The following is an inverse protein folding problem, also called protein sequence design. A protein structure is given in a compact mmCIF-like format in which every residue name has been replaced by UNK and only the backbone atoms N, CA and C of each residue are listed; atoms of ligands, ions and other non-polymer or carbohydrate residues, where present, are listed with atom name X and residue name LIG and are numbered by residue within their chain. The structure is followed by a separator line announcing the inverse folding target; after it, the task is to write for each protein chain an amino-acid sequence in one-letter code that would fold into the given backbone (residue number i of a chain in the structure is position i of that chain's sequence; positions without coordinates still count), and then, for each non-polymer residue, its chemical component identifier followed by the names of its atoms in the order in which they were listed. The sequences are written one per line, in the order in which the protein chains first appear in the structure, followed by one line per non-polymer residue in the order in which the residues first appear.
data_IF_592355581295
#
_entry.id   IF_592355581295
#
_cell.length_a   1.000
_cell.length_b   1.000
_cell.length_c   1.000
_cell.angle_alpha   90.00
_cell.angle_beta   90.00
_cell.angle_gamma   90.00
#
_symmetry.space_group_name_H-M   'P 1'
#
loop_
_entity.id
_entity.type
_entity.pdbx_description
1 polymer ?
#
# COMPACT_ATOMS: atom_id res chain seq x y z
N UNK A 1 7.00 27.42 -35.95
CA UNK A 1 5.49 27.09 -36.96
C UNK A 1 5.22 25.74 -37.21
N UNK A 2 4.59 24.90 -35.95
CA UNK A 2 4.01 23.74 -36.49
C UNK A 2 2.59 23.57 -36.38
N UNK A 3 2.48 23.64 -37.37
CA UNK A 3 0.72 22.52 -37.67
C UNK A 3 1.37 21.20 -37.69
N UNK A 4 0.44 20.11 -37.77
CA UNK A 4 -1.11 20.42 -36.61
C UNK A 4 -1.17 18.66 -36.70
N UNK A 5 -1.82 18.37 -35.50
CA UNK A 5 -2.44 17.14 -35.18
C UNK A 5 -3.49 17.17 -34.36
N UNK A 6 -5.21 16.88 -34.83
CA UNK A 6 -6.34 16.28 -34.40
C UNK A 6 -6.81 17.67 -34.03
N UNK A 7 -7.83 18.25 -35.24
CA UNK A 7 -9.22 18.72 -34.59
C UNK A 7 -10.01 17.44 -33.60
N UNK A 8 -9.77 18.20 -32.45
CA UNK A 8 -10.84 17.13 -31.50
C UNK A 8 -10.90 17.98 -30.47
N UNK A 9 -12.16 18.96 -29.91
CA UNK A 9 -11.68 20.25 -29.24
C UNK A 9 -11.39 19.50 -27.77
N UNK A 10 -11.18 18.53 -27.05
CA UNK A 10 -10.56 17.85 -25.75
C UNK A 10 -8.81 18.59 -25.47
N UNK A 11 -8.23 19.12 -26.88
CA UNK A 11 -7.09 19.29 -26.61
C UNK A 11 -7.02 20.73 -26.31
N UNK A 12 -8.04 21.69 -26.82
CA UNK A 12 -7.88 23.33 -26.99
C UNK A 12 -8.47 23.73 -25.82
N UNK A 13 -9.65 23.21 -24.52
CA UNK A 13 -9.97 22.97 -23.52
C UNK A 13 -9.07 22.97 -22.32
N UNK A 14 -7.92 22.30 -22.90
CA UNK A 14 -7.03 21.58 -21.87
C UNK A 14 -5.97 22.39 -22.03
N UNK A 15 -5.62 22.86 -23.26
CA UNK A 15 -4.58 24.02 -23.37
C UNK A 15 -5.29 25.72 -23.08
N UNK A 16 -6.33 25.82 -22.91
CA UNK A 16 -6.57 26.93 -22.45
C UNK A 16 -6.94 26.85 -20.99
N UNK A 17 -7.34 25.88 -20.29
CA UNK A 17 -7.46 26.33 -19.01
C UNK A 17 -5.69 25.66 -18.56
N UNK A 18 -5.23 25.02 -18.92
CA UNK A 18 -3.42 24.76 -18.71
C UNK A 18 -2.60 26.71 -18.56
N UNK A 19 -2.94 27.25 -19.79
CA UNK A 19 -2.71 28.86 -19.90
C UNK A 19 -2.93 29.84 -18.80
N UNK A 20 -4.50 29.80 -18.78
CA UNK A 20 -4.85 30.73 -18.10
C UNK A 20 -4.11 30.35 -16.23
N UNK A 21 -4.19 29.41 -15.73
CA UNK A 21 -3.77 28.54 -14.84
C UNK A 21 -2.07 28.96 -14.71
N UNK A 22 -1.26 29.11 -15.58
CA UNK A 22 -0.30 29.77 -15.90
C UNK A 22 0.35 31.21 -15.92
N UNK A 23 -0.89 31.56 -16.52
CA UNK A 23 -1.05 33.46 -16.27
C UNK A 23 -1.11 34.01 -14.62
N UNK A 24 -2.18 33.26 -14.24
CA UNK A 24 -2.58 33.45 -13.01
C UNK A 24 -1.36 33.21 -12.00
N UNK A 25 -0.57 32.46 -12.00
CA UNK A 25 0.52 31.77 -11.36
C UNK A 25 1.57 32.81 -11.84
N UNK A 26 2.03 33.86 -12.89
CA UNK A 26 3.01 34.49 -13.05
C UNK A 26 2.38 36.17 -12.69
N UNK A 27 0.75 36.06 -12.67
CA UNK A 27 0.00 37.24 -11.97
C UNK A 27 0.18 37.35 -10.65
N UNK A 28 0.82 36.51 -9.47
CA UNK A 28 0.93 37.01 -8.05
C UNK A 28 2.31 37.66 -7.80
N UNK A 29 2.79 38.87 -8.64
CA UNK A 29 3.93 39.02 -8.31
C UNK A 29 3.45 40.44 -6.72
N UNK A 30 2.54 41.19 -7.37
CA UNK A 30 1.68 41.40 -6.49
C UNK A 30 0.92 41.07 -4.84
N UNK A 31 0.54 39.70 -4.78
CA UNK A 31 -0.01 39.30 -3.29
C UNK A 31 0.83 38.37 -2.82
N UNK A 32 1.55 39.39 -1.80
CA UNK A 32 2.32 38.77 -0.56
C UNK A 32 1.62 37.93 0.84
N UNK A 33 1.56 36.39 0.42
CA UNK A 33 0.99 35.47 1.33
C UNK A 33 0.47 34.10 0.63
N UNK A 34 0.22 33.98 -0.65
CA UNK A 34 -0.51 32.77 -1.41
C UNK A 34 0.58 31.66 -1.60
N UNK A 35 0.34 30.16 -0.86
CA UNK A 35 0.92 29.22 -1.35
C UNK A 35 0.42 28.10 -2.16
N UNK A 36 0.63 27.97 -3.52
CA UNK A 36 0.18 26.92 -4.19
C UNK A 36 0.80 25.63 -3.93
N UNK A 37 -0.14 24.53 -3.80
CA UNK A 37 0.63 23.07 -3.44
C UNK A 37 -0.64 22.55 -4.52
N UNK A 38 0.67 21.66 -5.17
CA UNK A 38 -0.04 20.16 -6.44
C UNK A 38 0.30 19.07 -5.92
N UNK A 39 -0.43 17.72 -6.10
CA UNK A 39 0.22 17.14 -6.17
C UNK A 39 -0.62 15.88 -7.48
N UNK A 40 0.78 15.37 -8.06
CA UNK A 40 0.75 14.35 -8.92
C UNK A 40 1.57 12.62 -8.91
N UNK A 41 1.26 12.08 -9.12
CA UNK A 41 1.76 10.51 -9.41
C UNK A 41 2.38 9.97 -10.64
N UNK A 42 2.29 11.41 -11.84
CA UNK A 42 2.45 10.90 -13.26
C UNK A 42 3.58 13.20 -13.38
N UNK A 43 4.63 12.93 -12.66
CA UNK A 43 5.27 14.30 -12.78
C UNK A 43 6.00 14.15 -14.49
N UNK A 44 6.34 13.09 -14.92
CA UNK A 44 6.43 12.68 -16.15
C UNK A 44 5.36 13.36 -17.38
N UNK A 45 4.36 13.61 -17.29
CA UNK A 45 3.72 14.05 -17.99
C UNK A 45 2.80 15.66 -17.73
N UNK A 46 3.91 16.42 -16.89
CA UNK A 46 3.07 17.85 -16.47
C UNK A 46 4.11 18.85 -17.50
N UNK A 47 3.41 19.67 -18.52
CA UNK A 47 3.88 20.61 -19.18
C UNK A 47 5.34 21.21 -18.59
N UNK A 48 6.30 21.16 -19.04
CA UNK A 48 7.66 21.69 -18.51
C UNK A 48 6.97 23.30 -18.06
N UNK A 49 6.55 23.86 -18.59
CA UNK A 49 5.97 25.19 -17.87
C UNK A 49 5.34 25.62 -16.86
N UNK A 50 5.43 24.39 -16.49
CA UNK A 50 4.47 24.68 -15.02
C UNK A 50 5.79 24.27 -13.97
N UNK A 51 6.57 23.97 -14.03
CA UNK A 51 7.76 23.20 -13.54
C UNK A 51 9.16 24.52 -13.63
N UNK A 52 8.82 25.73 -14.32
CA UNK A 52 9.56 26.63 -13.94
C UNK A 52 9.61 27.83 -12.62
N UNK A 53 10.88 28.04 -12.67
CA UNK A 53 11.06 29.17 -12.01
C UNK A 53 9.66 29.96 -11.75
N UNK A 54 9.27 31.01 -9.99
CA UNK A 54 7.94 31.33 -10.04
C UNK A 54 6.88 30.54 -9.90
N UNK A 55 6.48 29.48 -10.80
CA UNK A 55 5.45 28.39 -10.83
C UNK A 55 5.64 27.09 -9.63
N UNK A 56 5.47 26.14 -10.09
CA UNK A 56 6.15 24.63 -9.15
C UNK A 56 7.65 24.59 -9.17
N UNK A 57 8.15 25.41 -8.70
CA UNK A 57 9.36 25.61 -8.22
C UNK A 57 10.18 24.83 -7.83
N UNK A 58 9.86 24.24 -6.76
CA UNK A 58 9.48 23.53 -5.38
C UNK A 58 8.83 21.66 -5.75
N UNK A 59 9.61 20.75 -5.88
CA UNK A 59 9.30 19.80 -5.86
C UNK A 59 9.37 18.69 -4.82
N UNK A 60 8.87 17.97 -4.27
CA UNK A 60 9.00 17.58 -2.83
C UNK A 60 8.64 15.81 -2.96
N UNK A 61 9.34 15.20 -3.53
CA UNK A 61 9.11 13.57 -3.69
C UNK A 61 8.38 13.00 -2.52
N UNK A 62 7.33 12.49 -1.99
CA UNK A 62 7.22 11.46 -0.91
C UNK A 62 6.83 10.16 -1.60
N UNK A 63 8.25 9.11 -0.81
CA UNK A 63 8.66 8.05 -1.71
C UNK A 63 7.19 7.27 -0.57
N UNK A 64 7.47 5.80 -1.10
CA UNK A 64 6.47 4.77 0.23
C UNK A 64 7.32 4.96 1.79
N UNK A 65 6.45 4.62 2.33
CA UNK A 65 7.18 4.53 3.70
C UNK A 65 7.48 3.40 3.96
N UNK A 66 8.80 3.83 4.72
CA UNK A 66 10.13 2.38 5.56
C UNK A 66 9.67 1.51 6.85
N UNK A 67 10.04 0.51 7.26
CA UNK A 67 9.10 0.21 8.28
C UNK A 67 8.82 0.91 9.47
N UNK A 68 9.63 2.27 9.91
CA UNK A 68 9.09 2.68 11.11
C UNK A 68 7.97 3.80 10.29
N UNK A 69 7.85 4.11 9.65
CA UNK A 69 7.25 5.28 9.00
C UNK A 69 5.71 4.41 8.62
N UNK A 70 6.05 3.23 8.22
CA UNK A 70 4.44 2.18 8.26
C UNK A 70 3.91 1.53 10.04
N UNK A 71 5.30 1.57 10.62
CA UNK A 71 4.42 1.73 12.51
C UNK A 71 3.73 2.87 12.43
N UNK A 72 4.33 4.02 12.38
CA UNK A 72 3.19 5.44 12.99
C UNK A 72 1.90 5.60 12.49
N UNK A 73 2.43 5.37 10.61
CA UNK A 73 1.24 5.19 9.74
C UNK A 73 0.02 4.49 10.90
N UNK A 74 0.44 3.21 10.88
CA UNK A 74 -0.31 2.03 11.33
C UNK A 74 -0.96 3.17 12.94
N UNK A 75 0.06 3.51 14.05
CA UNK A 75 -0.31 4.00 14.89
C UNK A 75 -1.91 5.35 14.80
N UNK A 76 -1.24 5.64 13.88
CA UNK A 76 -1.92 7.10 13.74
C UNK A 76 -3.66 6.45 13.16
N UNK A 77 -3.84 5.45 12.11
CA UNK A 77 -5.55 4.80 11.56
C UNK A 77 -5.71 4.24 13.13
N UNK A 78 -4.79 3.04 13.83
CA UNK A 78 -5.26 2.25 14.69
C UNK A 78 -6.07 3.90 15.78
N UNK A 79 -5.97 4.74 15.99
CA UNK A 79 -6.29 5.21 17.08
C UNK A 79 -8.29 5.74 16.46
N UNK A 80 -8.53 5.07 15.42
CA UNK A 80 -9.55 5.43 15.25
C UNK A 80 -10.75 3.56 15.32
N UNK A 81 -10.27 2.83 15.70
CA UNK A 81 -10.26 1.89 16.30
C UNK A 81 -10.46 1.22 17.99
N UNK A 82 -11.35 0.31 17.57
CA UNK A 82 -10.81 -0.52 19.93
C UNK A 82 -10.05 -1.16 19.87
N UNK A 83 -8.68 -1.34 20.02
CA UNK A 83 -7.77 -2.21 19.97
C UNK A 83 -7.89 -2.65 21.12
N UNK A 84 -7.32 -4.12 20.98
CA UNK A 84 -7.14 -4.63 22.05
C UNK A 84 -5.41 -4.74 22.56
N UNK A 85 -5.14 -4.78 23.78
CA UNK A 85 -3.91 -4.82 24.57
C UNK A 85 -2.60 -6.08 23.72
N UNK A 86 -2.83 -6.78 22.84
CA UNK A 86 -2.00 -7.46 22.04
C UNK A 86 -1.54 -7.20 20.73
N UNK A 87 -2.13 -6.30 20.10
CA UNK A 87 -1.87 -5.63 18.85
C UNK A 87 -0.76 -5.42 18.80
N UNK A 88 0.11 -5.97 18.30
CA UNK A 88 1.77 -4.95 18.29
C UNK A 88 2.06 -4.75 16.11
N UNK A 89 2.17 -3.34 16.68
CA UNK A 89 2.18 -2.38 15.30
C UNK A 89 3.21 -2.54 14.56
N UNK A 90 4.36 -2.97 15.29
CA UNK A 90 5.96 -3.47 14.69
C UNK A 90 5.75 -4.76 13.96
N UNK A 91 4.66 -5.16 14.29
CA UNK A 91 4.82 -6.89 13.52
C UNK A 91 3.95 -6.83 11.86
N UNK A 92 3.03 -5.87 12.19
CA UNK A 92 2.16 -5.54 10.91
C UNK A 92 3.04 -4.71 10.18
N UNK A 93 3.80 -3.63 10.53
CA UNK A 93 4.83 -2.95 9.93
C UNK A 93 5.61 -3.82 8.70
N UNK A 94 6.72 -4.84 10.03
CA UNK A 94 7.45 -5.49 9.02
C UNK A 94 6.61 -6.63 7.84
N UNK A 95 5.41 -6.97 7.91
CA UNK A 95 4.50 -8.07 7.30
C UNK A 95 4.22 -7.66 6.33
N UNK A 96 3.83 -5.82 6.25
CA UNK A 96 3.44 -4.72 4.99
C UNK A 96 4.46 -4.12 4.32
N UNK A 97 5.87 -4.92 3.83
CA UNK A 97 6.50 -4.13 2.44
C UNK A 97 6.03 -3.38 1.49
N UNK A 98 6.44 -2.45 0.72
CA UNK A 98 5.64 -1.85 -0.20
C UNK A 98 4.53 -0.94 -0.01
N UNK A 99 3.87 -1.51 1.11
CA UNK A 99 2.64 -0.80 1.43
C UNK A 99 2.66 0.92 1.66
N UNK A 100 1.70 1.59 0.97
CA UNK A 100 1.39 2.86 0.91
C UNK A 100 0.68 3.35 2.21
N UNK A 101 0.55 4.28 2.78
CA UNK A 101 -0.30 4.89 3.65
C UNK A 101 -1.85 4.51 3.55
N UNK A 102 -2.35 4.54 2.26
CA UNK A 102 -3.65 4.26 2.41
C UNK A 102 -3.78 2.93 2.21
N UNK A 103 -2.67 1.87 1.88
CA UNK A 103 -2.91 0.16 2.36
C UNK A 103 -3.32 -0.12 3.30
N UNK A 104 -2.27 0.53 4.72
CA UNK A 104 -2.40 0.67 5.71
C UNK A 104 -3.48 0.92 6.74
N UNK A 105 -4.21 1.99 6.00
CA UNK A 105 -5.40 2.57 6.52
C UNK A 105 -6.99 1.74 6.22
N UNK A 106 -6.00 0.74 4.49
CA UNK A 106 -7.67 0.13 4.79
C UNK A 106 -7.01 -1.55 5.41
N UNK A 107 -5.70 -1.56 5.45
CA UNK A 107 -5.97 -2.87 6.71
C UNK A 107 -6.46 -2.42 8.04
N UNK A 108 -5.92 -1.18 8.56
CA UNK A 108 -6.83 -1.12 9.92
C UNK A 108 -8.38 -1.56 9.85
N UNK A 109 -9.16 -1.08 8.50
CA UNK A 109 -10.40 -1.05 8.08
C UNK A 109 -11.14 -2.64 8.01
N UNK A 110 -10.11 -3.50 7.48
CA UNK A 110 -10.46 -4.70 6.71
C UNK A 110 -10.22 -5.28 8.45
N UNK A 111 -9.71 -5.38 9.65
CA UNK A 111 -9.13 -5.63 10.78
C UNK A 111 -10.69 -5.71 11.79
N UNK A 112 -11.21 -3.86 11.44
CA UNK A 112 -12.41 -3.45 12.28
C UNK A 112 -13.64 -4.57 11.52
N UNK A 113 -14.00 -4.53 10.01
CA UNK A 113 -14.65 -5.28 9.45
C UNK A 113 -14.38 -6.88 10.19
N UNK A 114 -13.65 -7.35 10.27
CA UNK A 114 -13.35 -9.39 10.87
C UNK A 114 -13.52 -8.92 11.90
N UNK A 115 -13.15 -7.83 13.17
CA UNK A 115 -13.83 -8.04 14.45
C UNK A 115 -15.35 -7.94 14.13
N UNK A 116 -16.05 -7.18 13.60
CA UNK A 116 -17.38 -6.90 13.82
C UNK A 116 -18.15 -7.75 12.76
N UNK A 117 -17.80 -8.91 11.79
CA UNK A 117 -18.19 -9.79 11.10
C UNK A 117 -18.35 -10.95 12.02
N UNK A 118 -17.21 -11.41 13.67
CA UNK A 118 -17.12 -12.11 14.34
C UNK A 118 -17.80 -11.45 15.14
N UNK A 119 -18.62 -10.22 15.58
CA UNK A 119 -19.28 -10.29 16.44
C UNK A 119 -18.32 -9.66 17.77
N UNK A 120 -17.19 -9.08 17.71
CA UNK A 120 -16.29 -8.57 18.73
C UNK A 120 -16.32 -7.31 18.75
N UNK A 121 -16.00 -6.79 20.14
CA UNK A 121 -16.44 -5.02 20.35
C UNK A 121 -15.17 -4.91 20.03
N UNK A 122 -13.98 -5.04 20.10
CA UNK A 122 -12.56 -4.79 20.10
C UNK A 122 -11.76 -6.02 19.23
N UNK A 123 -11.04 -5.01 18.39
CA UNK A 123 -10.12 -5.55 17.25
C UNK A 123 -8.94 -5.86 17.68
N UNK A 124 -8.60 -7.51 17.54
CA UNK A 124 -7.06 -8.14 18.22
C UNK A 124 -6.40 -8.21 17.10
N UNK A 125 -4.92 -8.43 17.34
CA UNK A 125 -4.00 -8.97 16.52
C UNK A 125 -4.08 -10.10 15.19
N UNK A 126 -4.96 -10.85 15.80
CA UNK A 126 -5.70 -11.92 15.26
C UNK A 126 -6.39 -11.42 13.69
N UNK A 127 -7.27 -10.10 13.73
CA UNK A 127 -8.27 -9.36 12.99
C UNK A 127 -7.07 -8.86 11.74
N UNK A 128 -6.06 -8.36 12.28
CA UNK A 128 -4.70 -7.45 11.87
C UNK A 128 -3.93 -8.85 11.21
N UNK A 129 -3.97 -10.05 11.34
CA UNK A 129 -3.46 -10.84 10.98
C UNK A 129 -4.36 -11.60 9.47
N UNK A 130 -5.47 -11.55 9.68
CA UNK A 130 -6.50 -12.03 8.39
C UNK A 130 -7.15 -10.69 7.95
N UNK A 131 -6.61 -9.69 7.98
CA UNK A 131 -6.87 -8.66 7.31
C UNK A 131 -5.46 -8.03 6.37
N UNK A 132 -4.04 -8.49 7.04
CA UNK A 132 -3.31 -8.49 6.10
C UNK A 132 -3.00 -9.81 4.48
N UNK A 133 -3.68 -11.04 5.61
CA UNK A 133 -3.89 -12.41 4.67
C UNK A 133 -4.83 -11.89 3.13
N UNK A 134 -5.88 -11.36 3.61
CA UNK A 134 -6.55 -10.98 2.32
C UNK A 134 -6.50 -9.81 1.67
N UNK A 135 -5.77 -8.76 2.07
CA UNK A 135 -4.90 -8.16 1.21
C UNK A 135 -3.72 -8.07 0.50
N UNK A 136 -2.77 -9.10 0.92
CA UNK A 136 -1.77 -9.57 0.14
C UNK A 136 -2.09 -10.95 -0.91
N UNK A 137 -3.22 -11.77 -0.21
CA UNK A 137 -3.11 -13.05 -1.02
C UNK A 137 -4.63 -13.31 -1.61
N UNK A 138 -5.28 -12.43 -1.36
CA UNK A 138 -7.18 -12.38 -1.63
C UNK A 138 -8.00 -13.16 -0.67
N UNK A 139 -8.65 -13.17 -0.79
CA UNK A 139 -9.85 -14.08 0.24
C UNK A 139 -9.74 -15.51 0.41
N UNK A 140 -10.15 -16.20 1.72
CA UNK A 140 -10.21 -17.29 1.61
C UNK A 140 -11.02 -18.38 0.57
N UNK A 141 -10.46 -18.87 0.50
CA UNK A 141 -11.53 -19.99 -0.36
C UNK A 141 -12.49 -21.51 0.13
N UNK A 142 -12.86 -20.78 1.05
CA UNK A 142 -13.66 -21.95 1.84
C UNK A 142 -14.46 -23.04 0.76
N UNK A 143 -14.90 -22.90 0.03
CA UNK A 143 -15.59 -23.50 -0.98
C UNK A 143 -14.47 -24.33 -1.94
N UNK A 144 -13.33 -24.32 -1.93
CA UNK A 144 -12.34 -25.36 -2.45
C UNK A 144 -12.46 -26.41 -1.91
N UNK A 145 -12.98 -27.74 -2.75
CA UNK A 145 -12.80 -28.40 -1.94
C UNK A 145 -11.09 -29.10 -2.17
N UNK A 146 -10.07 -29.65 -1.72
CA UNK A 146 -9.07 -30.46 -1.56
C UNK A 146 -8.97 -31.53 -1.28
N UNK A 147 -8.98 -32.80 -2.31
CA UNK A 147 -8.70 -34.28 -1.43
C UNK A 147 -7.20 -34.30 -0.33
N UNK A 148 -7.41 -35.13 0.12
CA UNK A 148 -6.52 -35.01 1.28
C UNK A 148 -4.91 -35.77 0.47
N UNK A 149 -4.86 -35.76 -0.21
CA UNK A 149 -3.86 -36.54 -1.49
C UNK A 149 -3.08 -35.12 -1.24
N UNK A 150 -3.95 -33.73 -2.64
CA UNK A 150 -3.52 -32.81 -2.55
C UNK A 150 -3.08 -31.81 -1.29
N UNK A 151 -3.78 -31.84 -0.55
CA UNK A 151 -3.45 -31.41 0.97
C UNK A 151 -2.15 -31.76 1.57
N UNK A 152 -2.03 -33.01 1.22
CA UNK A 152 -1.14 -33.70 1.91
C UNK A 152 0.28 -33.21 0.68
N UNK A 153 0.41 -32.99 -0.47
CA UNK A 153 1.04 -32.56 -1.35
C UNK A 153 1.86 -31.10 -0.89
N UNK A 154 0.42 -30.17 -0.53
CA UNK A 154 0.71 -28.85 -0.49
C UNK A 154 1.12 -28.60 0.59
N UNK A 155 1.00 -29.99 2.09
CA UNK A 155 1.90 -29.57 3.30
C UNK A 155 3.44 -29.73 3.44
N UNK A 156 3.71 -30.90 2.11
CA UNK A 156 5.17 -31.33 2.02
C UNK A 156 5.75 -29.87 1.08
N UNK A 157 4.65 -29.09 0.54
CA UNK A 157 6.10 -28.18 -0.63
C UNK A 157 5.86 -27.31 0.33
N UNK A 158 4.92 -26.37 1.38
CA UNK A 158 5.39 -25.12 2.58
C UNK A 158 6.03 -26.05 3.47
N UNK A 159 5.88 -27.25 4.09
CA UNK A 159 7.10 -27.75 4.81
C UNK A 159 8.56 -27.41 3.88
N UNK A 160 8.69 -27.50 2.92
CA UNK A 160 9.84 -27.72 2.08
C UNK A 160 10.58 -26.23 2.34
N UNK A 161 9.75 -24.87 1.58
CA UNK A 161 10.06 -23.87 2.14
C UNK A 161 10.50 -23.71 3.72
N UNK A 162 9.72 -23.62 4.57
CA UNK A 162 9.70 -23.83 5.95
C UNK A 162 11.05 -24.11 6.95
N UNK A 163 11.72 -25.30 6.09
CA UNK A 163 12.53 -26.29 6.61
C UNK A 163 14.12 -25.40 5.94
N UNK A 164 13.73 -25.17 4.52
CA UNK A 164 14.81 -24.58 3.63
C UNK A 164 15.10 -22.86 4.65
N UNK A 165 13.74 -22.43 4.41
CA UNK A 165 14.46 -20.86 5.01
C UNK A 165 14.66 -20.61 6.70
N UNK A 166 14.45 -21.98 7.40
CA UNK A 166 14.72 -22.00 9.09
C UNK A 166 15.94 -22.81 9.13
N UNK A 167 16.71 -23.22 7.86
CA UNK A 167 17.97 -23.64 7.84
C UNK A 167 18.96 -22.83 7.26
N UNK A 168 19.06 -22.05 6.25
CA UNK A 168 19.49 -21.00 5.55
C UNK A 168 19.88 -19.60 6.31
N UNK A 169 20.89 -19.74 7.38
CA UNK A 169 21.34 -18.24 8.06
C UNK A 169 20.84 -16.80 7.25
N UNK A 170 20.94 -17.01 6.30
CA UNK A 170 20.86 -15.38 5.23
C UNK A 170 19.36 -14.98 5.07
N UNK A 171 18.68 -16.27 4.80
CA UNK A 171 17.45 -16.29 5.11
C UNK A 171 16.22 -15.44 6.06
N UNK A 172 15.49 -14.65 5.60
CA UNK A 172 14.68 -14.25 6.27
C UNK A 172 13.83 -15.19 7.38
N UNK A 173 13.89 -15.23 8.75
CA UNK A 173 12.97 -15.86 9.54
C UNK A 173 11.71 -16.70 8.99
N UNK A 174 11.26 -17.45 9.11
CA UNK A 174 9.83 -18.14 8.86
C UNK A 174 8.95 -17.25 10.20
N UNK A 175 7.78 -16.68 9.17
CA UNK A 175 6.62 -16.18 10.55
C UNK A 175 5.37 -16.86 10.73
N UNK A 176 5.00 -17.61 9.70
CA UNK A 176 3.44 -18.09 9.79
C UNK A 176 3.75 -19.09 8.12
N UNK A 177 3.38 -20.47 8.39
CA UNK A 177 3.39 -21.71 7.45
C UNK A 177 1.74 -22.02 7.21
N UNK A 178 1.25 -22.03 6.25
CA UNK A 178 -0.45 -22.38 6.21
C UNK A 178 -0.19 -23.14 4.48
N UNK A 179 -1.90 -24.19 5.20
CA UNK A 179 -2.38 -25.09 3.67
C UNK A 179 -3.43 -24.51 3.39
N UNK A 180 -4.41 -23.40 3.33
CA UNK A 180 -5.34 -23.20 3.51
C UNK A 180 -5.10 -21.89 2.22
N UNK A 181 -5.82 -22.72 1.13
CA UNK A 181 -5.92 -21.82 0.40
C UNK A 181 -6.67 -20.41 -0.12
N UNK A 182 -5.84 -19.49 -0.33
CA UNK A 182 -6.28 -18.27 -0.61
C UNK A 182 -5.95 -17.31 -2.12
N UNK A 183 -6.88 -16.39 -2.62
CA UNK A 183 -6.63 -16.09 -4.29
C UNK A 183 -6.40 -17.34 -5.00
N UNK A 184 -5.18 -16.94 -5.32
CA UNK A 184 -4.54 -18.10 -6.72
C UNK A 184 -3.65 -19.03 -5.47
N UNK A 185 -3.12 -19.09 -4.48
CA UNK A 185 -2.43 -19.81 -3.84
C UNK A 185 -3.53 -20.81 -3.06
N UNK A 186 -2.48 -22.35 -3.13
CA UNK A 186 -3.01 -23.55 -2.04
C UNK A 186 -2.47 -23.69 -0.62
N UNK A 187 -1.08 -22.79 -0.68
CA UNK A 187 -0.65 -22.92 0.68
C UNK A 187 0.34 -21.60 0.57
N UNK A 188 0.67 -21.21 2.02
CA UNK A 188 1.76 -19.77 1.90
C UNK A 188 2.71 -20.69 2.81
N UNK A 189 3.85 -19.84 2.91
CA UNK A 189 5.35 -19.78 4.19
C UNK A 189 5.43 -18.72 3.81
N UNK A 190 4.93 -17.49 4.56
CA UNK A 190 5.35 -16.17 4.80
C UNK A 190 6.49 -15.90 5.79
N UNK A 191 7.37 -15.42 5.22
CA UNK A 191 9.07 -14.46 5.84
C UNK A 191 8.60 -13.31 6.10
N UNK A 192 9.47 -12.86 7.63
CA UNK A 192 8.71 -11.47 8.03
C UNK A 192 10.25 -10.85 8.28
N UNK A 193 10.65 -10.32 6.75
CA UNK A 193 12.67 -9.37 6.92
C UNK A 193 12.48 -8.61 8.01
N UNK A 194 13.71 -8.29 8.63
CA UNK A 194 14.06 -8.14 9.67
C UNK A 194 14.45 -6.61 9.61
N UNK A 195 14.82 -6.27 8.46
CA UNK A 195 15.09 -4.72 8.14
C UNK A 195 14.50 -4.92 6.05
N UNK A 196 14.05 -3.35 5.68
CA UNK A 196 13.89 -3.37 4.48
C UNK A 196 14.90 -3.29 3.78
N UNK A 197 15.03 -4.34 2.51
CA UNK A 197 16.03 -4.21 1.94
C UNK A 197 15.54 -3.34 0.87
N UNK A 198 16.38 -2.43 0.38
CA UNK A 198 16.25 -1.70 -0.75
C UNK A 198 16.91 -2.20 -2.18
#
# INVERSE_FOLDING_TARGET
RHRGAGLGGGHDEREQTLNQLLVEMDGFEGNEGIIVIAATNRPDVLDPALLRPGRFDRQVVVPLPDVRGREQILRVHMRRVPLSDDVKPALIARGTPGFSGADLANLVNEAALFAARANKRIVGMDEFERAKDKIMMGAERRSMVMTEEEKRMTAYHEAGHAIVGMTVPEHDPVYKVTIIPRGRALGLTQFLPEQDRY
#
